data_IF_677801377690
#
_entry.id   IF_677801377690
#
_cell.length_a   1.000
_cell.length_b   1.000
_cell.length_c   1.000
_cell.angle_alpha   90.00
_cell.angle_beta   90.00
_cell.angle_gamma   90.00
#
_symmetry.space_group_name_H-M   'P 1'
#
loop_
_entity.id
_entity.type
_entity.pdbx_description
1 polymer ?
#
# COMPACT_ATOMS: atom_id res chain seq x y z
N UNK A 1 -2.62 -0.14 15.43
CA UNK A 1 -1.02 -0.29 15.28
C UNK A 1 -1.45 0.71 14.34
N UNK A 2 0.11 1.96 14.42
CA UNK A 2 0.00 2.73 13.46
C UNK A 2 0.83 2.47 12.11
N UNK A 3 0.44 2.22 10.85
CA UNK A 3 0.88 3.09 9.71
C UNK A 3 0.83 3.97 9.47
N UNK A 4 1.81 4.57 8.72
CA UNK A 4 1.62 6.07 7.40
C UNK A 4 1.34 5.89 6.10
N UNK A 5 1.03 6.70 5.05
CA UNK A 5 1.03 6.37 3.99
C UNK A 5 1.29 7.90 3.51
N UNK A 6 2.26 7.82 2.59
CA UNK A 6 2.79 9.23 2.11
C UNK A 6 2.77 8.74 0.49
N UNK A 7 2.35 10.18 -0.63
CA UNK A 7 1.96 9.99 -1.70
C UNK A 7 3.72 10.88 -2.30
N UNK A 8 4.34 9.99 -2.67
CA UNK A 8 5.62 10.11 -3.48
C UNK A 8 5.70 10.49 -4.63
N UNK A 9 6.60 11.21 -5.41
CA UNK A 9 6.54 11.22 -6.84
C UNK A 9 5.34 12.21 -7.69
N UNK A 10 5.02 13.39 -6.54
CA UNK A 10 3.53 13.62 -6.71
C UNK A 10 3.86 15.59 -6.90
N UNK A 11 5.20 15.69 -7.80
CA UNK A 11 5.16 17.52 -7.69
C UNK A 11 3.95 18.03 -7.93
N UNK A 12 3.74 18.98 -7.64
CA UNK A 12 2.61 20.35 -8.24
C UNK A 12 1.29 20.00 -7.66
N UNK A 13 0.92 19.07 -6.63
CA UNK A 13 -0.34 19.01 -6.01
C UNK A 13 -0.10 19.85 -5.03
N UNK A 14 -1.66 20.13 -4.90
CA UNK A 14 -1.88 21.08 -3.48
C UNK A 14 -2.25 20.18 -2.20
N UNK A 15 -1.12 20.17 -0.79
CA UNK A 15 -1.25 19.80 0.20
C UNK A 15 -2.57 19.05 0.43
N UNK A 16 -3.90 19.66 0.05
CA UNK A 16 -4.89 18.99 0.96
C UNK A 16 -5.08 17.91 -0.10
N UNK A 17 -5.24 18.07 -1.46
CA UNK A 17 -5.51 16.82 -2.24
C UNK A 17 -4.21 15.72 -2.10
N UNK A 18 -3.38 15.78 -1.57
CA UNK A 18 -2.22 14.57 -1.25
C UNK A 18 -2.79 14.24 -0.03
N UNK A 19 -3.03 14.61 0.87
CA UNK A 19 -3.45 14.73 2.23
C UNK A 19 -5.13 13.72 2.03
N UNK A 20 -5.55 14.19 1.10
CA UNK A 20 -7.38 13.47 0.55
C UNK A 20 -6.86 12.05 -0.11
N UNK A 21 -5.62 11.86 -1.06
CA UNK A 21 -5.31 10.79 -1.63
C UNK A 21 -4.85 9.95 -0.68
N UNK A 22 -3.83 10.35 0.29
CA UNK A 22 -3.33 9.27 1.41
C UNK A 22 -4.19 8.83 1.96
N UNK A 23 -4.91 9.21 2.29
CA UNK A 23 -6.36 9.26 3.32
C UNK A 23 -7.18 8.06 2.83
N UNK A 24 -7.70 7.92 1.30
CA UNK A 24 -8.35 7.43 0.81
C UNK A 24 -7.75 6.07 0.23
N UNK A 25 -6.29 6.01 -0.37
CA UNK A 25 -5.23 5.00 0.04
C UNK A 25 -5.26 3.82 1.13
N UNK A 26 -5.29 4.91 2.44
CA UNK A 26 -4.92 4.14 4.18
C UNK A 26 -6.50 3.49 3.87
N UNK A 27 -7.36 4.77 3.51
CA UNK A 27 -8.80 3.80 4.01
C UNK A 27 -9.48 2.69 3.21
N UNK A 28 -9.01 2.31 1.98
CA UNK A 28 -9.38 1.53 1.38
C UNK A 28 -8.50 0.34 1.78
N UNK A 29 -6.86 0.24 1.94
CA UNK A 29 -6.38 -0.58 2.95
C UNK A 29 -6.70 -0.91 3.89
N UNK A 30 -7.30 -0.28 4.90
CA UNK A 30 -7.72 -0.90 6.04
C UNK A 30 -9.22 -1.06 5.75
N UNK A 31 -9.86 -1.46 5.08
CA UNK A 31 -10.68 -2.28 4.54
C UNK A 31 -10.77 -3.45 4.33
N UNK A 32 -9.40 -3.10 3.09
CA UNK A 32 -9.41 -4.63 2.53
C UNK A 32 -8.35 -5.86 3.77
N UNK A 33 -7.39 -5.15 4.30
CA UNK A 33 -6.84 -6.04 5.39
C UNK A 33 -7.22 -6.20 6.53
N UNK A 34 -7.33 -4.91 6.97
CA UNK A 34 -8.15 -4.54 8.67
C UNK A 34 -6.44 -4.50 9.17
N UNK A 35 -7.05 -5.44 10.14
CA UNK A 35 -5.58 -5.44 11.71
C UNK A 35 -4.02 -6.43 10.55
N UNK A 36 -4.47 -6.90 9.49
CA UNK A 36 -3.36 -7.38 8.83
C UNK A 36 -2.45 -6.94 7.81
N UNK A 37 -2.73 -5.20 7.86
CA UNK A 37 -2.09 -4.33 6.97
C UNK A 37 -0.39 -4.65 7.47
N UNK A 38 0.03 -4.22 8.50
CA UNK A 38 1.44 -5.21 8.99
C UNK A 38 2.15 -6.77 8.57
N UNK A 39 1.26 -7.01 9.34
CA UNK A 39 1.54 -8.63 8.74
C UNK A 39 1.38 -9.09 7.42
N UNK A 40 0.80 -8.11 6.10
CA UNK A 40 0.95 -8.48 4.70
C UNK A 40 1.63 -7.74 4.22
N UNK A 41 1.97 -6.36 4.63
CA UNK A 41 3.62 -5.72 4.39
C UNK A 41 4.58 -6.38 4.04
N UNK A 42 4.64 -7.31 5.76
CA UNK A 42 6.31 -7.89 6.22
C UNK A 42 6.13 -9.15 4.95
N UNK A 43 4.89 -10.10 4.91
CA UNK A 43 4.94 -10.88 4.44
C UNK A 43 5.44 -10.91 2.75
N UNK A 44 5.04 -9.61 1.79
CA UNK A 44 5.38 -9.06 0.91
C UNK A 44 7.01 -8.68 0.95
N UNK A 45 7.57 -7.90 2.12
CA UNK A 45 8.82 -7.81 1.58
C UNK A 45 10.06 -9.33 2.31
N UNK A 46 9.37 -9.48 2.67
CA UNK A 46 10.01 -10.94 3.28
C UNK A 46 9.68 -11.46 2.11
N UNK A 47 8.72 -11.93 0.90
CA UNK A 47 8.70 -12.40 -0.35
C UNK A 47 9.42 -12.04 -1.27
N UNK A 48 10.13 -10.90 -1.31
CA UNK A 48 10.99 -10.02 -2.68
C UNK A 48 12.04 -10.40 -1.93
N UNK A 49 12.20 -10.34 -0.87
CA UNK A 49 13.81 -10.54 -0.47
C UNK A 49 14.56 -12.00 -0.53
N UNK A 50 13.31 -12.86 -0.37
CA UNK A 50 13.51 -14.51 0.56
C UNK A 50 13.41 -14.95 -1.18
N UNK A 51 13.92 -16.53 -1.26
CA UNK A 51 13.72 -17.56 -2.45
C UNK A 51 12.19 -17.61 -1.92
N UNK A 52 11.53 -18.03 -2.72
CA UNK A 52 10.29 -18.88 -2.61
C UNK A 52 9.90 -20.23 -2.08
N UNK A 53 10.65 -20.78 -2.26
CA UNK A 53 11.33 -21.97 -1.38
C UNK A 53 11.54 -22.08 0.14
N UNK A 54 11.74 -20.91 0.66
CA UNK A 54 11.89 -20.09 2.05
C UNK A 54 10.36 -19.95 3.00
N UNK A 55 9.69 -19.42 1.75
CA UNK A 55 8.18 -19.08 2.09
C UNK A 55 7.23 -19.80 2.68
N UNK A 56 6.34 -20.01 3.98
CA UNK A 56 5.31 -20.65 4.21
C UNK A 56 4.25 -20.29 3.03
N UNK A 57 3.19 -21.24 3.03
CA UNK A 57 2.20 -20.98 2.11
C UNK A 57 1.02 -19.86 2.60
N UNK A 58 1.06 -19.51 3.81
CA UNK A 58 0.31 -18.64 4.22
C UNK A 58 1.12 -17.02 4.16
N UNK A 59 2.35 -16.81 4.38
CA UNK A 59 2.86 -16.10 3.87
C UNK A 59 3.20 -15.44 2.28
N UNK A 60 2.64 -16.99 1.46
CA UNK A 60 2.71 -16.44 0.43
C UNK A 60 1.11 -15.92 -0.14
N UNK A 61 0.44 -16.49 0.62
CA UNK A 61 -0.81 -15.67 0.69
C UNK A 61 -1.46 -14.22 1.17
N UNK A 62 -0.53 -13.97 2.02
CA UNK A 62 -0.71 -12.86 3.05
C UNK A 62 -0.07 -11.51 1.96
N UNK A 63 0.77 -11.83 1.30
CA UNK A 63 1.97 -11.10 -0.17
C UNK A 63 0.97 -10.47 -1.20
N UNK A 64 0.23 -12.19 -1.55
CA UNK A 64 -0.10 -11.86 -2.64
C UNK A 64 -1.88 -11.27 -2.17
N UNK A 65 -2.02 -11.19 -0.82
CA UNK A 65 -3.41 -10.36 -0.63
C UNK A 65 -3.03 -8.76 -0.19
N UNK A 66 -1.55 -8.58 -0.18
CA UNK A 66 -1.18 -7.06 -0.14
C UNK A 66 -0.84 -6.59 -1.50
N UNK A 67 -0.49 -7.07 -1.89
CA UNK A 67 -0.51 -6.66 -3.80
C UNK A 67 -1.50 -6.43 -4.25
N UNK A 68 -2.67 -7.21 -3.95
CA UNK A 68 -3.74 -6.63 -4.47
C UNK A 68 -4.73 -5.78 -3.61
N UNK A 69 -4.17 -5.40 -2.54
CA UNK A 69 -4.90 -4.63 -1.51
C UNK A 69 -4.13 -3.22 -2.26
N UNK A 70 -2.96 -3.12 -2.05
CA UNK A 70 -2.35 -2.29 -2.91
C UNK A 70 -2.92 -1.77 -4.13
N UNK A 71 -2.60 -2.43 -4.71
CA UNK A 71 -2.88 -1.84 -6.41
C UNK A 71 -4.73 -1.25 -6.25
N UNK A 72 -5.52 -2.00 -5.61
CA UNK A 72 -6.62 -1.51 -5.14
C UNK A 72 -6.97 -0.55 -4.60
N UNK A 73 -5.89 0.29 -3.41
CA UNK A 73 -5.86 0.99 -2.76
C UNK A 73 -5.28 2.17 -3.69
N UNK A 74 -4.24 2.36 -4.51
CA UNK A 74 -3.48 3.12 -5.66
C UNK A 74 -4.60 3.50 -6.12
N UNK A 75 -5.31 2.89 -7.00
CA UNK A 75 -6.65 2.62 -7.81
C UNK A 75 -7.60 4.24 -7.11
N UNK A 76 -7.23 3.64 -5.69
CA UNK A 76 -8.65 4.58 -5.18
C UNK A 76 -8.30 6.17 -4.52
N UNK A 77 -6.50 5.80 -4.47
CA UNK A 77 -5.78 6.85 -3.91
C UNK A 77 -5.86 7.89 -5.56
N UNK A 78 -5.81 7.52 -6.63
CA UNK A 78 -5.37 8.19 -7.45
C UNK A 78 -6.23 8.24 -8.23
N UNK A 79 -7.85 8.02 -8.15
CA UNK A 79 -9.22 8.20 -8.57
C UNK A 79 -9.51 9.43 -9.24
N UNK A 80 -8.95 10.65 -8.02
CA UNK A 80 -9.38 11.91 -8.23
C UNK A 80 -8.19 13.30 -8.70
N UNK A 81 -6.99 12.47 -8.54
CA UNK A 81 -5.62 12.82 -8.95
C UNK A 81 -5.45 12.59 -10.59
N UNK A 82 -6.30 11.47 -11.28
CA UNK A 82 -5.61 11.40 -12.38
C UNK A 82 -4.56 10.31 -12.56
N UNK A 83 -4.03 10.46 -13.97
CA UNK A 83 -2.87 9.27 -14.12
C UNK A 83 -1.50 10.04 -13.14
N UNK A 84 -0.85 9.70 -12.64
CA UNK A 84 0.83 9.94 -12.08
C UNK A 84 1.37 8.85 -12.10
N UNK A 85 2.21 8.69 -13.30
CA UNK A 85 2.88 7.45 -13.68
C UNK A 85 4.16 7.46 -12.99
N UNK A 86 4.58 8.48 -12.49
CA UNK A 86 5.68 8.09 -11.44
C UNK A 86 5.15 7.68 -9.73
N UNK A 87 4.05 8.22 -10.10
CA UNK A 87 3.74 8.73 -8.22
C UNK A 87 3.10 7.51 -8.01
N UNK A 88 4.05 7.02 -6.58
CA UNK A 88 3.22 6.02 -5.56
C UNK A 88 3.07 6.38 -4.60
N UNK A 89 2.21 5.16 -3.48
CA UNK A 89 1.78 5.92 -2.37
C UNK A 89 3.06 4.43 -1.35
N UNK A 90 3.79 5.20 -0.89
CA UNK A 90 4.83 4.57 0.79
C UNK A 90 4.31 4.03 1.53
N UNK A 91 4.12 3.23 2.13
CA UNK A 91 3.57 2.75 3.13
C UNK A 91 4.52 2.27 4.05
N UNK A 92 4.62 2.66 5.25
CA UNK A 92 5.39 2.62 6.62
C UNK A 92 5.47 1.80 7.77
N UNK A 93 5.57 1.18 8.45
CA UNK A 93 4.85 0.30 10.05
C UNK A 93 5.64 1.35 10.76
N UNK A 94 5.04 1.79 11.98
CA UNK A 94 5.81 2.17 13.04
C UNK A 94 6.54 1.26 13.94
#
# INVERSE_FOLDING_TARGET
MSYTVKLIDFPDAPPDVIATAETRFRRELDKLLGDNVEQALKAFENASESSADELTKDEIALAASWAKAYEAAKTAGFRALGEADEAYFEVRVE
#
